data_IF_319116781395
#
_entry.id   IF_319116781395
#
_cell.length_a   1.000
_cell.length_b   1.000
_cell.length_c   1.000
_cell.angle_alpha   90.00
_cell.angle_beta   90.00
_cell.angle_gamma   90.00
#
_symmetry.space_group_name_H-M   'P 1'
#
loop_
_entity.id
_entity.type
_entity.pdbx_description
1 polymer ?
#
# COMPACT_ATOMS: atom_id res chain seq x y z
N UNK A 1 -1.40 19.02 19.97
CA UNK A 1 -2.39 19.02 19.52
C UNK A 1 -3.43 18.19 18.98
N UNK A 2 -4.66 17.50 19.99
CA UNK A 2 -5.15 16.45 19.01
C UNK A 2 -6.91 16.95 18.71
N UNK A 3 -7.15 16.99 18.23
CA UNK A 3 -8.60 17.42 17.49
C UNK A 3 -9.63 15.96 16.91
N UNK A 4 -10.15 15.84 17.93
CA UNK A 4 -11.26 14.96 17.23
C UNK A 4 -12.81 15.35 16.41
N UNK A 5 -12.85 14.95 15.19
CA UNK A 5 -14.30 15.66 15.00
C UNK A 5 -15.16 14.20 14.29
N UNK A 6 -15.95 14.09 15.09
CA UNK A 6 -16.93 12.80 14.60
C UNK A 6 -17.76 13.50 13.63
N UNK A 7 -18.57 12.92 12.79
CA UNK A 7 -19.83 12.90 12.28
C UNK A 7 -19.61 11.87 10.86
N UNK A 8 -20.88 10.75 11.53
CA UNK A 8 -21.06 9.46 10.77
C UNK A 8 -20.87 8.25 10.79
N UNK A 9 -20.41 7.73 12.48
CA UNK A 9 -19.94 6.75 12.99
C UNK A 9 -18.87 5.60 12.38
N UNK A 10 -18.03 6.29 11.46
CA UNK A 10 -17.04 5.78 10.83
C UNK A 10 -16.04 5.61 11.06
N UNK A 11 -15.16 5.37 12.26
CA UNK A 11 -14.13 6.01 13.10
C UNK A 11 -12.71 5.22 12.25
N UNK A 12 -12.57 6.35 11.25
CA UNK A 12 -11.35 6.45 10.55
C UNK A 12 -10.28 7.64 11.31
N UNK A 13 -10.07 6.14 12.32
CA UNK A 13 -8.59 6.53 13.08
C UNK A 13 -7.42 6.80 12.24
N UNK A 14 -7.40 8.08 11.08
CA UNK A 14 -6.13 8.09 10.69
C UNK A 14 -5.42 8.92 12.03
N UNK A 15 -4.63 7.46 12.76
CA UNK A 15 -3.85 7.62 13.78
C UNK A 15 -2.69 7.98 12.73
N UNK A 16 -1.86 9.07 13.35
CA UNK A 16 -0.55 10.02 12.79
C UNK A 16 0.09 8.73 12.99
N UNK A 17 0.39 7.89 12.00
CA UNK A 17 1.69 6.77 12.20
C UNK A 17 2.97 7.35 12.37
N UNK A 18 3.78 7.23 13.51
CA UNK A 18 4.89 7.55 13.71
C UNK A 18 5.74 7.53 12.66
N UNK A 19 6.67 8.48 12.64
CA UNK A 19 7.92 9.60 11.60
C UNK A 19 8.44 7.98 11.15
N UNK A 20 8.24 6.71 10.59
CA UNK A 20 9.23 5.76 10.43
C UNK A 20 8.86 5.76 8.76
N UNK A 21 9.84 6.12 8.05
CA UNK A 21 9.78 5.98 6.45
C UNK A 21 9.54 4.36 6.17
N UNK A 22 8.39 4.39 5.83
CA UNK A 22 8.23 2.84 4.93
C UNK A 22 8.68 2.53 3.72
N UNK A 23 9.56 1.73 3.87
CA UNK A 23 10.11 1.70 2.44
C UNK A 23 9.40 -0.12 1.52
N UNK A 24 9.23 0.05 0.49
CA UNK A 24 8.90 -1.09 -0.23
C UNK A 24 10.22 -1.81 -1.05
N UNK A 25 10.56 -2.83 -0.74
CA UNK A 25 11.62 -3.94 -1.54
C UNK A 25 11.19 -4.20 -2.18
N UNK A 26 11.91 -4.40 -3.63
CA UNK A 26 11.29 -4.91 -4.81
C UNK A 26 12.38 -5.58 -5.88
N UNK A 27 12.57 -6.62 -6.39
CA UNK A 27 13.53 -6.72 -7.35
C UNK A 27 14.62 -5.94 -6.60
N UNK A 28 15.58 -6.22 -5.53
CA UNK A 28 16.55 -5.65 -4.92
C UNK A 28 16.52 -3.90 -5.27
N UNK A 29 15.36 -3.39 -5.41
CA UNK A 29 15.31 -1.60 -5.48
C UNK A 29 14.25 -1.25 -4.41
N UNK A 30 14.44 -0.31 -3.96
CA UNK A 30 13.61 -0.04 -2.51
C UNK A 30 13.25 1.43 -2.54
N UNK A 31 11.89 1.59 -3.04
CA UNK A 31 11.21 2.15 -3.66
C UNK A 31 10.60 3.22 -1.82
N UNK A 32 10.03 4.46 -2.02
CA UNK A 32 9.72 5.21 -0.96
C UNK A 32 8.10 5.24 -0.42
N UNK A 33 7.32 4.48 0.44
CA UNK A 33 6.05 4.79 0.58
C UNK A 33 5.86 5.63 1.23
N UNK A 34 4.91 6.61 0.18
CA UNK A 34 4.12 7.69 1.00
C UNK A 34 3.28 7.66 1.84
N UNK A 35 1.95 6.67 1.27
CA UNK A 35 1.13 6.08 2.34
C UNK A 35 0.78 5.01 2.26
N UNK A 36 -0.13 4.23 3.19
CA UNK A 36 -0.73 2.92 3.40
C UNK A 36 -2.09 3.61 3.28
N UNK A 37 -2.92 3.52 1.66
CA UNK A 37 -3.95 3.35 1.34
C UNK A 37 -4.73 2.85 2.04
N UNK A 38 -4.60 0.94 2.32
CA UNK A 38 -5.75 0.62 2.51
C UNK A 38 -4.89 -0.85 3.48
N UNK A 39 -5.34 -1.31 4.54
CA UNK A 39 -4.50 -2.16 5.31
C UNK A 39 -5.70 -2.96 5.34
N UNK A 40 -5.73 -4.37 5.07
CA UNK A 40 -6.67 -5.66 5.38
C UNK A 40 -5.77 -6.60 5.87
N UNK A 41 -6.34 -7.50 6.53
CA UNK A 41 -5.79 -8.87 7.24
C UNK A 41 -4.90 -9.79 6.10
N UNK A 42 -4.96 -9.74 4.94
CA UNK A 42 -4.64 -10.44 4.36
C UNK A 42 -3.47 -9.76 3.18
N UNK A 43 -3.85 -8.46 3.34
CA UNK A 43 -2.71 -7.72 2.45
C UNK A 43 -3.19 -5.77 2.96
N UNK A 44 -2.23 -5.09 2.07
CA UNK A 44 -1.96 -3.53 2.33
C UNK A 44 -1.86 -3.03 0.96
N UNK A 45 -2.18 -1.91 0.96
CA UNK A 45 -2.09 -1.60 -0.44
C UNK A 45 -1.38 -0.09 0.32
N UNK A 46 -0.59 0.49 -0.54
CA UNK A 46 0.67 1.25 -0.16
C UNK A 46 0.78 2.12 -1.43
N UNK A 47 0.85 3.34 -1.63
CA UNK A 47 1.00 4.59 -2.18
C UNK A 47 2.92 4.73 -2.69
N UNK A 48 2.87 4.46 -3.49
CA UNK A 48 4.84 4.73 -4.08
C UNK A 48 4.97 6.49 -4.24
N UNK A 49 6.24 6.78 -3.55
CA UNK A 49 5.91 8.34 -4.16
C UNK A 49 6.95 8.39 -5.40
N UNK A 50 7.10 7.04 -5.97
CA UNK A 50 7.63 7.44 -7.46
C UNK A 50 6.92 6.16 -7.82
N UNK A 51 7.00 6.16 -9.39
CA UNK A 51 6.20 5.34 -10.22
C UNK A 51 6.75 3.93 -10.51
N UNK A 52 6.41 2.65 -10.41
CA UNK A 52 6.84 1.27 -10.92
C UNK A 52 6.68 1.14 -11.88
N UNK A 53 7.53 0.85 -13.22
CA UNK A 53 7.22 0.00 -14.52
C UNK A 53 6.90 -1.35 -14.18
N UNK A 54 5.55 -1.87 -13.96
CA UNK A 54 4.90 -3.11 -13.60
C UNK A 54 4.69 -3.60 -14.99
N UNK A 55 4.29 -4.52 -15.75
CA UNK A 55 3.86 -4.75 -16.58
C UNK A 55 3.67 -4.45 -17.98
N UNK A 56 4.45 -3.36 -18.28
CA UNK A 56 4.68 -2.01 -19.34
C UNK A 56 3.58 -0.81 -18.88
N UNK A 57 3.09 -0.71 -17.63
CA UNK A 57 2.62 0.27 -17.06
C UNK A 57 3.11 0.86 -15.93
N UNK A 58 2.77 2.26 -15.93
CA UNK A 58 3.59 3.02 -14.39
C UNK A 58 2.38 2.48 -12.88
N UNK A 59 3.12 1.76 -12.46
CA UNK A 59 2.17 1.51 -11.38
C UNK A 59 2.54 2.61 -10.13
N UNK A 60 1.71 3.31 -9.19
CA UNK A 60 1.86 3.71 -8.13
C UNK A 60 1.09 3.30 -6.74
N UNK A 61 0.43 2.54 -7.15
CA UNK A 61 -0.67 1.99 -6.11
C UNK A 61 -0.65 0.53 -6.25
N UNK A 62 0.21 -0.69 -5.11
CA UNK A 62 0.68 -1.67 -4.66
C UNK A 62 0.16 -2.61 -4.02
N UNK A 63 0.11 -3.70 -3.92
CA UNK A 63 -0.94 -4.52 -3.03
C UNK A 63 0.46 -5.44 -2.47
N UNK A 64 0.61 -5.48 -1.24
CA UNK A 64 1.91 -6.17 -0.58
C UNK A 64 0.88 -7.02 -0.04
N UNK A 65 1.03 -8.37 0.16
CA UNK A 65 0.36 -9.66 0.81
C UNK A 65 1.34 -9.69 2.41
N UNK A 66 1.07 -10.36 3.18
CA UNK A 66 1.60 -10.86 3.91
C UNK A 66 2.65 -12.07 3.82
N UNK A 67 2.74 -12.78 2.65
CA UNK A 67 3.54 -13.31 2.56
C UNK A 67 4.56 -12.69 1.45
N UNK A 68 4.56 -11.97 1.65
CA UNK A 68 5.80 -10.82 0.86
C UNK A 68 5.41 -10.83 -0.82
N UNK A 69 4.33 -11.08 -1.53
CA UNK A 69 3.82 -10.71 -2.08
C UNK A 69 3.29 -9.50 -2.83
N UNK A 70 3.96 -9.09 -4.19
CA UNK A 70 3.65 -7.45 -4.35
C UNK A 70 2.36 -8.25 -5.52
N UNK A 71 1.50 -7.49 -5.56
CA UNK A 71 0.49 -7.29 -6.64
C UNK A 71 -0.04 -6.12 -7.04
N UNK A 72 0.01 -5.98 -8.36
CA UNK A 72 -0.74 -4.51 -9.09
C UNK A 72 -1.88 -4.65 -8.66
N UNK A 73 -2.64 -3.64 -7.90
CA UNK A 73 -3.90 -3.46 -7.85
C UNK A 73 -5.10 -2.83 -9.07
N UNK A 74 -6.20 -3.25 -9.13
CA UNK A 74 -7.70 -2.44 -10.04
C UNK A 74 -8.45 -1.45 -9.10
N UNK A 75 -7.88 -0.57 -9.66
CA UNK A 75 -8.84 0.58 -8.38
C UNK A 75 -10.53 0.24 -9.38
N UNK A 76 -10.62 0.18 -10.45
CA UNK A 76 -12.02 -0.02 -10.84
C UNK A 76 -12.39 -1.28 -10.60
N UNK A 77 -11.83 -2.39 -10.16
CA UNK A 77 -12.03 -3.91 -10.14
C UNK A 77 -12.97 -3.70 -8.79
N UNK A 78 -14.02 -4.76 -9.23
CA UNK A 78 -14.99 -5.03 -7.53
C UNK A 78 -14.09 -5.50 -6.32
N UNK A 79 -14.29 -5.12 -5.03
CA UNK A 79 -13.13 -5.55 -4.13
C UNK A 79 -12.93 -7.18 -3.78
N UNK A 80 -13.48 -7.64 -4.75
CA UNK A 80 -12.88 -9.20 -4.71
C UNK A 80 -12.22 -9.67 -5.97
N UNK A 81 -11.69 -8.79 -6.77
CA UNK A 81 -10.91 -8.63 -7.81
C UNK A 81 -9.68 -7.50 -7.90
N UNK A 82 -9.52 -6.83 -6.78
CA UNK A 82 -8.43 -5.82 -6.24
C UNK A 82 -7.18 -6.08 -6.54
N UNK A 83 -6.83 -7.36 -6.75
CA UNK A 83 -5.23 -7.84 -6.84
C UNK A 83 -5.42 -8.75 -8.26
N UNK A 84 -4.62 -8.37 -9.29
CA UNK A 84 -4.93 -8.86 -10.96
C UNK A 84 -3.34 -9.42 -10.97
N UNK A 85 -2.32 -9.15 -10.58
CA UNK A 85 -0.73 -9.82 -11.01
C UNK A 85 -0.45 -9.94 -10.33
N UNK A 86 0.31 -10.99 -9.46
CA UNK A 86 1.44 -11.20 -8.84
C UNK A 86 2.78 -10.66 -9.38
N UNK A 87 3.85 -9.90 -9.25
CA UNK A 87 4.95 -9.38 -9.47
C UNK A 87 6.45 -10.07 -9.11
N UNK A 88 5.81 -10.92 -7.79
CA UNK A 88 7.32 -11.40 -7.58
C UNK A 88 6.69 -11.28 -5.89
N UNK A 89 8.03 -11.11 -5.12
CA UNK A 89 8.19 -10.80 -3.74
C UNK A 89 8.55 -9.83 -3.59
N UNK A 90 7.98 -8.98 -2.63
CA UNK A 90 8.21 -7.76 -2.06
C UNK A 90 8.26 -7.63 -0.52
N UNK A 91 8.82 -6.64 0.05
CA UNK A 91 8.88 -7.16 1.93
C UNK A 91 8.97 -5.46 2.12
N UNK A 92 7.87 -4.82 2.54
CA UNK A 92 7.80 -3.06 3.65
C UNK A 92 8.83 -3.50 4.61
N UNK A 93 9.64 -2.75 4.51
CA UNK A 93 10.23 -2.55 5.79
C UNK A 93 10.32 -1.66 6.44
N UNK A 94 10.72 -0.03 7.71
CA UNK A 94 10.43 0.49 8.27
C UNK A 94 11.70 0.61 9.02
N UNK A 95 12.18 1.88 8.91
CA UNK A 95 13.21 2.17 9.42
C UNK A 95 13.16 3.59 9.93
#
# INVERSE_FOLDING_TARGET
MSFILTADGIVMSAQPRTDQVKLLVFERQIYAIEQIVFEADEFCVVELGQTLQLNGREERYLAVTKNAQLFTIDALAAPNKLLIHCHGCARIISH
#
